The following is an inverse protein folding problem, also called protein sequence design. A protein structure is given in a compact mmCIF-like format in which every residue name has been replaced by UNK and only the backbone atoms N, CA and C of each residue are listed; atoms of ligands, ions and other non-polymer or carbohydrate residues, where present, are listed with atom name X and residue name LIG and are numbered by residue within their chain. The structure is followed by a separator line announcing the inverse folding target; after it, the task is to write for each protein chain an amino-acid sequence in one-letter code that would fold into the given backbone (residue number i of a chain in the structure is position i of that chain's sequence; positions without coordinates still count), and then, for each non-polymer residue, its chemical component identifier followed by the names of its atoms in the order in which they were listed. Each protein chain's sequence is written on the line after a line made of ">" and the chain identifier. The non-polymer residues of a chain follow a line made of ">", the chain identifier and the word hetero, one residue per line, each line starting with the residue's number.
data_IF_953344879990
#
_entry.id   IF_953344879990
#
_cell.length_a   1.000
_cell.length_b   1.000
_cell.length_c   1.000
_cell.angle_alpha   90.00
_cell.angle_beta   90.00
_cell.angle_gamma   90.00
#
_symmetry.space_group_name_H-M   'P 1'
#
loop_
_entity.id
_entity.type
_entity.pdbx_description
1 polymer ?
#
# COMPACT_ATOMS: atom_id res chain seq x y z
N UNK A 1 -8.46 -3.66 17.64
CA UNK A 1 -10.03 -3.31 17.86
C UNK A 1 -10.44 -4.75 18.14
N UNK A 2 -10.69 -4.86 19.13
CA UNK A 2 -11.70 -5.72 20.20
C UNK A 2 -13.60 -5.73 19.52
N UNK A 3 -14.07 -6.31 19.29
CA UNK A 3 -15.66 -6.15 18.75
C UNK A 3 -16.41 -5.55 20.68
N UNK A 4 -17.43 -4.88 20.48
CA UNK A 4 -17.98 -4.64 21.73
C UNK A 4 -18.55 -6.01 22.41
N UNK A 5 -19.28 -6.26 21.37
CA UNK A 5 -20.11 -7.66 21.32
C UNK A 5 -19.56 -8.85 21.83
N UNK A 6 -18.67 -9.03 21.15
CA UNK A 6 -17.56 -10.10 21.56
C UNK A 6 -15.93 -9.81 21.52
N UNK A 7 -15.38 -9.27 22.49
CA UNK A 7 -13.80 -9.26 22.98
C UNK A 7 -12.86 -10.01 22.48
N UNK A 8 -13.42 -11.42 22.17
CA UNK A 8 -12.58 -12.08 21.30
C UNK A 8 -12.18 -12.37 19.82
N UNK A 9 -13.27 -11.69 19.11
CA UNK A 9 -13.47 -11.42 17.79
C UNK A 9 -12.01 -9.97 17.74
N UNK A 10 -10.79 -10.16 17.05
CA UNK A 10 -10.16 -9.05 17.03
C UNK A 10 -10.32 -8.39 15.30
N UNK A 11 -9.85 -7.36 15.12
CA UNK A 11 -9.60 -6.62 14.24
C UNK A 11 -8.69 -6.26 14.23
N UNK A 12 -7.34 -6.12 13.08
CA UNK A 12 -6.13 -5.41 13.22
C UNK A 12 -6.51 -4.25 12.08
N UNK A 13 -6.94 -3.48 12.14
CA UNK A 13 -6.93 -2.17 11.17
C UNK A 13 -5.84 -1.15 11.04
N UNK A 14 -5.26 -1.38 9.81
CA UNK A 14 -4.36 -0.15 9.37
C UNK A 14 -4.36 0.77 8.09
N UNK A 15 -4.20 1.75 8.45
CA UNK A 15 -4.66 2.79 7.52
C UNK A 15 -3.20 3.10 6.29
N UNK A 16 -3.30 3.91 5.37
CA UNK A 16 -2.01 4.30 4.96
C UNK A 16 -2.61 5.70 3.90
N UNK A 17 -1.87 6.35 3.56
CA UNK A 17 -1.84 6.98 2.32
C UNK A 17 0.15 7.20 1.69
N UNK A 18 -0.15 6.34 0.71
CA UNK A 18 1.21 6.16 -0.26
C UNK A 18 1.61 7.35 -0.93
N UNK A 19 2.94 7.33 -1.32
CA UNK A 19 3.03 8.41 -1.78
C UNK A 19 2.72 8.46 -3.24
N UNK A 20 2.43 10.16 -3.47
CA UNK A 20 1.93 10.42 -4.50
C UNK A 20 2.68 10.03 -5.80
N UNK A 21 4.07 10.39 -5.56
CA UNK A 21 4.94 10.59 -6.81
C UNK A 21 4.97 9.43 -8.48
N UNK A 22 4.27 9.27 -9.33
CA UNK A 22 4.47 8.46 -10.06
C UNK A 22 5.47 7.74 -10.46
N UNK A 23 6.47 8.22 -10.48
CA UNK A 23 7.80 8.06 -10.78
C UNK A 23 8.33 7.25 -9.49
N UNK A 24 8.04 7.26 -9.08
CA UNK A 24 8.84 6.37 -7.59
C UNK A 24 7.71 5.06 -6.91
N UNK A 25 7.70 4.29 -8.04
CA UNK A 25 6.85 2.81 -7.62
C UNK A 25 8.00 2.29 -6.73
N UNK A 26 9.09 1.77 -6.54
CA UNK A 26 10.28 1.73 -6.09
C UNK A 26 9.61 2.07 -4.18
N UNK A 27 9.31 3.22 -4.14
CA UNK A 27 8.72 3.30 -2.62
C UNK A 27 7.72 3.21 -2.41
N UNK A 28 6.55 3.01 -3.33
CA UNK A 28 5.26 2.77 -2.87
C UNK A 28 5.18 1.34 -2.71
N UNK A 29 6.05 0.11 -3.65
CA UNK A 29 6.08 -0.60 -3.44
C UNK A 29 6.73 -0.82 -1.65
N UNK A 30 7.73 -0.29 -1.52
CA UNK A 30 8.65 -0.46 -0.03
C UNK A 30 7.22 -0.05 1.13
N UNK A 31 6.70 0.79 0.93
CA UNK A 31 5.79 1.12 1.83
C UNK A 31 4.61 0.23 2.11
N UNK A 32 4.10 -0.31 0.81
CA UNK A 32 3.16 -1.78 0.63
C UNK A 32 3.26 -2.53 2.04
N UNK A 33 5.02 -3.09 1.25
CA UNK A 33 5.92 -4.00 1.77
C UNK A 33 6.06 -4.27 3.50
N UNK A 34 6.21 -2.87 3.70
CA UNK A 34 6.43 -2.56 5.22
C UNK A 34 5.30 -2.44 5.81
N UNK A 35 4.20 -2.15 5.34
CA UNK A 35 2.54 -1.93 5.95
C UNK A 35 2.30 -3.01 6.35
N UNK A 36 2.56 -4.23 5.09
CA UNK A 36 1.59 -5.61 5.45
C UNK A 36 2.57 -6.53 6.21
N UNK A 37 3.91 -6.51 5.91
CA UNK A 37 5.01 -6.73 7.36
C UNK A 37 4.37 -6.42 9.06
N UNK A 38 4.15 -4.69 8.91
CA UNK A 38 3.91 -4.76 10.47
C UNK A 38 2.17 -4.81 10.55
N UNK A 39 1.36 -4.93 9.82
CA UNK A 39 -0.03 -5.50 10.51
C UNK A 39 0.34 -7.05 10.31
N UNK A 40 0.92 -7.52 10.02
CA UNK A 40 1.24 -8.98 10.23
C UNK A 40 2.15 -9.25 11.34
N UNK A 41 2.95 -8.60 11.90
CA UNK A 41 3.40 -8.40 13.23
C UNK A 41 2.30 -8.62 13.92
N UNK A 42 1.54 -7.64 14.06
CA UNK A 42 0.66 -6.83 14.95
C UNK A 42 0.08 -8.11 15.19
N UNK A 43 -0.74 -8.82 13.87
CA UNK A 43 -1.76 -10.22 13.94
C UNK A 43 -1.08 -11.35 14.72
N UNK A 44 0.10 -11.22 14.57
CA UNK A 44 1.23 -12.60 15.08
C UNK A 44 0.89 -12.35 16.60
N UNK A 45 0.94 -11.13 17.08
CA UNK A 45 1.10 -10.66 18.70
C UNK A 45 -0.18 -10.79 19.10
N UNK A 46 -1.71 -10.71 18.57
CA UNK A 46 -2.65 -10.16 18.61
C UNK A 46 -4.35 -10.51 18.35
N UNK A 47 -3.49 -11.84 17.32
CA UNK A 47 -4.60 -12.66 16.54
C UNK A 47 -5.89 -11.70 15.99
N UNK A 48 -6.84 -12.44 15.13
CA UNK A 48 -7.84 -11.92 14.81
C UNK A 48 -7.51 -11.57 12.89
N UNK A 49 -8.52 -10.86 12.21
CA UNK A 49 -8.19 -10.29 11.07
C UNK A 49 -7.71 -9.37 10.66
N UNK A 50 -7.25 -9.36 9.20
CA UNK A 50 -6.20 -7.64 9.08
C UNK A 50 -7.70 -7.04 8.19
N UNK A 51 -7.20 -5.76 8.08
CA UNK A 51 -8.31 -5.03 7.40
C UNK A 51 -6.93 -3.60 7.09
N UNK A 52 -6.50 -3.51 5.59
CA UNK A 52 -5.70 -2.50 5.52
C UNK A 52 -6.69 -1.27 4.36
N UNK A 53 -6.51 -0.02 4.47
CA UNK A 53 -7.62 0.90 3.81
C UNK A 53 -6.38 1.84 3.71
N UNK A 54 -6.97 2.71 2.63
CA UNK A 54 -6.45 4.02 2.06
C UNK A 54 -6.16 4.52 0.82
N UNK A 55 -5.70 5.68 0.64
CA UNK A 55 -4.70 6.00 -0.38
C UNK A 55 -3.43 5.35 -0.72
N UNK A 56 -3.23 4.54 -1.83
CA UNK A 56 -2.46 3.42 -2.51
C UNK A 56 -1.57 4.59 -3.57
N UNK A 57 -2.59 4.99 -4.25
CA UNK A 57 -1.65 6.02 -5.47
C UNK A 57 -1.24 5.15 -5.91
N UNK A 58 -1.98 4.24 -6.66
CA UNK A 58 -1.98 2.92 -7.87
C UNK A 58 -3.29 2.68 -7.92
N UNK A 59 -3.00 2.14 -9.62
CA UNK A 59 -4.68 1.78 -10.05
C UNK A 59 -4.68 0.17 -9.83
N UNK A 60 -5.57 -0.12 -10.09
CA UNK A 60 -5.83 -1.70 -10.53
C UNK A 60 -5.27 -2.71 -11.44
N UNK A 61 -4.14 -1.68 -12.22
CA UNK A 61 -3.40 -2.11 -13.51
C UNK A 61 -2.31 -2.56 -13.01
N UNK A 62 -1.98 -1.41 -11.65
CA UNK A 62 -0.67 -1.71 -11.20
C UNK A 62 -0.24 -3.06 -10.68
N UNK A 63 1.89 -3.12 -10.70
CA UNK A 63 1.84 -4.40 -10.28
C UNK A 63 1.84 -4.70 -8.72
N UNK A 64 1.65 -3.12 -8.10
CA UNK A 64 1.59 -3.34 -6.91
C UNK A 64 0.12 -4.12 -6.17
N UNK A 65 -0.77 -3.41 -7.21
CA UNK A 65 -2.13 -4.17 -7.27
C UNK A 65 -2.17 -5.43 -6.99
N UNK A 66 -1.33 -6.10 -8.48
CA UNK A 66 -1.25 -7.19 -8.76
C UNK A 66 -0.36 -7.90 -7.59
N UNK A 67 0.23 -7.35 -6.67
CA UNK A 67 1.38 -7.84 -5.83
C UNK A 67 0.19 -7.85 -4.55
N UNK A 68 -0.45 -7.30 -3.99
CA UNK A 68 -1.33 -7.41 -2.83
C UNK A 68 -2.52 -8.22 -3.26
N UNK A 69 -3.23 -8.16 -4.52
CA UNK A 69 -4.20 -9.51 -4.51
C UNK A 69 -3.99 -10.76 -4.73
N UNK A 70 -2.71 -10.73 -5.27
CA UNK A 70 -2.07 -12.21 -5.65
C UNK A 70 -1.41 -12.82 -4.71
N UNK A 71 -0.54 -12.22 -4.02
CA UNK A 71 0.25 -12.54 -2.93
C UNK A 71 1.65 -12.62 -3.98
N UNK A 72 1.96 -12.45 -4.53
CA UNK A 72 3.39 -12.47 -5.46
C UNK A 72 3.57 -11.57 -6.83
N UNK A 73 4.85 -10.95 -6.88
CA UNK A 73 5.19 -10.22 -8.31
C UNK A 73 6.31 -10.80 -8.58
N UNK A 74 6.75 -11.07 -9.80
CA UNK A 74 8.42 -11.50 -10.59
C UNK A 74 8.64 -9.67 -10.78
N UNK A 75 9.74 -9.09 -9.99
CA UNK A 75 9.95 -7.94 -10.64
C UNK A 75 10.61 -7.74 -11.32
N UNK A 76 11.41 -9.24 -12.47
CA UNK A 76 12.28 -8.83 -13.32
C UNK A 76 11.96 -8.36 -14.52
N UNK A 77 10.42 -8.61 -14.25
CA UNK A 77 9.05 -7.95 -15.74
C UNK A 77 8.95 -6.81 -15.56
N UNK A 78 8.88 -6.24 -14.58
CA UNK A 78 7.93 -4.72 -14.04
C UNK A 78 9.00 -3.64 -14.13
N UNK A 79 8.46 -2.54 -14.52
CA UNK A 79 8.66 -1.12 -14.92
C UNK A 79 8.53 -0.60 -13.82
N UNK A 80 8.95 0.79 -13.69
CA UNK A 80 8.30 1.66 -12.32
C UNK A 80 6.65 2.21 -12.74
N UNK A 81 6.48 2.43 -13.64
CA UNK A 81 5.50 2.64 -15.10
C UNK A 81 4.67 1.66 -14.22
N UNK A 82 4.37 0.10 -14.41
CA UNK A 82 4.07 -0.93 -14.49
C UNK A 82 3.68 -1.04 -12.57
N UNK A 83 4.73 -0.45 -11.85
CA UNK A 83 4.59 -0.68 -10.44
C UNK A 83 3.09 0.16 -9.83
N UNK A 84 3.36 1.60 -10.24
CA UNK A 84 2.43 2.74 -9.51
C UNK A 84 0.97 2.67 -10.78
N UNK A 85 0.89 2.04 -11.94
CA UNK A 85 -0.10 2.02 -13.11
C UNK A 85 -0.38 3.16 -13.64
N UNK A 86 0.59 4.20 -13.35
CA UNK A 86 0.00 5.84 -13.96
C UNK A 86 1.74 6.01 -14.99
N UNK A 87 1.16 6.45 -16.59
CA UNK A 87 1.66 6.64 -17.14
C UNK A 87 3.29 7.32 -17.34
N UNK A 88 3.92 7.41 -16.71
CA UNK A 88 5.59 7.82 -16.97
C UNK A 88 6.48 7.09 -17.65
N UNK A 89 7.07 7.61 -18.73
CA UNK A 89 8.16 7.62 -19.84
C UNK A 89 9.55 6.91 -19.15
N UNK A 90 10.06 6.69 -18.41
CA UNK A 90 11.10 6.44 -17.33
C UNK A 90 11.21 4.99 -17.44
N UNK A 91 12.11 3.98 -17.53
CA UNK A 91 12.25 2.57 -17.12
C UNK A 91 13.18 2.49 -15.84
N UNK A 92 12.82 2.09 -15.14
CA UNK A 92 13.26 1.62 -13.71
C UNK A 92 14.37 0.68 -14.06
N UNK A 93 15.66 0.86 -14.03
CA UNK A 93 16.54 0.03 -12.85
C UNK A 93 15.88 -0.97 -11.95
N UNK A 94 15.28 -2.24 -12.40
CA UNK A 94 14.57 -2.84 -11.29
C UNK A 94 15.18 -3.32 -10.16
N UNK A 95 16.31 -3.82 -10.46
CA UNK A 95 17.77 -3.85 -9.79
C UNK A 95 17.59 -3.17 -8.35
N UNK A 96 17.72 -1.67 -8.89
CA UNK A 96 17.75 -0.67 -8.12
C UNK A 96 16.74 -0.61 -7.39
N UNK A 97 15.54 -0.78 -7.85
CA UNK A 97 14.08 -0.75 -6.51
C UNK A 97 14.00 -1.54 -5.87
N UNK A 98 14.92 -3.06 -6.11
CA UNK A 98 14.69 -4.14 -4.64
C UNK A 98 15.87 -3.56 -4.29
N UNK A 99 17.04 -3.25 -4.72
CA UNK A 99 18.35 -3.13 -3.78
C UNK A 99 18.03 -1.87 -2.75
N UNK A 100 16.78 -0.71 -3.16
CA UNK A 100 16.41 0.36 -2.41
C UNK A 100 15.72 -0.03 -1.18
N UNK A 101 14.64 -0.87 -1.89
CA UNK A 101 13.92 -1.42 -0.86
C UNK A 101 14.60 -2.44 -0.06
N UNK A 102 15.26 -3.34 -0.31
CA UNK A 102 16.30 -3.79 0.70
C UNK A 102 17.32 -3.58 1.62
N UNK A 103 17.33 -2.31 1.02
CA UNK A 103 18.41 -1.35 1.65
C UNK A 103 17.34 -0.50 3.26
N UNK A 104 16.51 -0.28 3.08
CA UNK A 104 15.50 0.57 3.81
C UNK A 104 15.25 -0.33 4.44
N UNK A 105 15.44 -1.70 4.65
CA UNK A 105 15.21 -2.46 5.58
C UNK A 105 16.17 -2.90 6.25
N UNK A 106 17.76 -3.07 5.87
CA UNK A 106 18.76 -3.22 6.15
C UNK A 106 20.02 -2.85 6.33
N UNK A 107 19.94 -1.28 6.13
CA UNK A 107 20.96 -0.26 6.21
C UNK A 107 20.15 0.49 6.76
N UNK A 108 20.35 1.43 8.32
CA UNK A 108 20.80 2.28 8.40
C UNK A 108 21.25 3.59 7.26
N UNK A 109 19.92 4.13 6.61
CA UNK A 109 20.72 5.54 5.71
C UNK A 109 21.91 6.35 6.10
N UNK A 110 22.93 6.75 5.66
CA UNK A 110 24.00 7.62 5.90
C UNK A 110 23.25 9.06 6.61
N UNK A 111 23.79 9.35 7.50
CA UNK A 111 23.14 10.57 7.64
C UNK A 111 22.70 12.17 7.40
N UNK A 112 23.10 11.97 6.13
CA UNK A 112 23.30 12.33 4.87
C UNK A 112 21.53 12.72 4.04
N UNK A 113 21.22 10.96 3.86
CA UNK A 113 20.04 11.21 3.65
C UNK A 113 18.95 11.09 4.79
N UNK A 114 19.08 11.02 5.88
CA UNK A 114 17.97 11.10 6.70
C UNK A 114 17.59 12.82 6.76
N UNK A 115 18.60 13.38 6.26
CA UNK A 115 18.30 14.89 6.51
C UNK A 115 17.17 15.60 5.26
N UNK A 116 17.50 14.27 4.15
CA UNK A 116 16.41 15.10 2.62
C UNK A 116 15.33 14.07 3.29
N UNK A 117 15.10 13.50 3.51
CA UNK A 117 14.02 12.35 3.39
C UNK A 117 13.28 12.19 5.23
N UNK A 118 13.11 13.37 5.53
CA UNK A 118 12.42 13.19 6.78
C UNK A 118 10.91 11.85 7.18
N UNK A 119 10.81 11.76 6.02
CA UNK A 119 9.36 10.99 5.80
C UNK A 119 9.80 9.24 5.99
N UNK A 120 11.33 9.16 6.03
CA UNK A 120 12.13 7.61 6.02
C UNK A 120 12.27 7.53 7.27
N UNK A 121 12.55 8.70 7.98
CA UNK A 121 12.56 8.63 10.07
C UNK A 121 11.44 8.26 10.81
N UNK A 122 10.44 8.92 10.44
CA UNK A 122 9.25 8.42 10.42
C UNK A 122 8.60 7.03 10.79
N UNK A 123 9.22 6.00 9.24
CA UNK A 123 9.18 4.70 9.01
C UNK A 123 9.60 4.00 10.18
N UNK A 124 10.91 4.33 9.96
CA UNK A 124 12.16 3.50 10.70
C UNK A 124 11.68 3.33 12.39
N UNK A 125 11.32 4.75 13.03
CA UNK A 125 10.98 4.57 14.49
C UNK A 125 9.93 3.75 14.55
N UNK A 126 9.12 3.79 13.70
CA UNK A 126 7.50 3.00 14.27
C UNK A 126 7.90 1.50 14.02
N UNK A 127 9.14 1.28 13.48
CA UNK A 127 9.23 0.02 12.96
C UNK A 127 9.97 -0.91 14.50
N UNK A 128 10.07 0.24 15.84
CA UNK A 128 10.64 -0.90 16.88
C UNK A 128 12.65 -0.77 16.28
N UNK A 129 12.83 -0.71 15.29
CA UNK A 129 14.59 0.26 15.27
C UNK A 129 14.97 1.21 15.80
N UNK A 130 15.35 0.75 17.06
CA UNK A 130 15.86 1.81 17.72
C UNK A 130 16.97 2.67 17.10
N UNK A 131 16.88 3.57 16.62
CA UNK A 131 18.14 4.45 16.21
C UNK A 131 18.47 5.56 17.24
N UNK A 132 18.11 5.41 18.19
CA UNK A 132 18.52 6.58 19.37
C UNK A 132 19.69 6.26 20.09
N UNK A 133 20.49 4.88 20.04
CA UNK A 133 21.29 4.42 20.94
C UNK A 133 22.52 4.44 19.36
N UNK A 134 23.11 5.58 19.37
CA UNK A 134 24.51 5.75 17.76
C UNK A 134 25.21 4.80 18.16
N UNK A 135 25.24 3.61 18.20
CA UNK A 135 25.73 2.38 18.58
C UNK A 135 25.72 1.15 17.72
N UNK A 136 25.06 1.05 17.64
CA UNK A 136 24.41 -0.37 16.78
C UNK A 136 24.63 -0.53 15.30
N UNK A 137 26.43 -0.07 14.92
CA UNK A 137 26.46 -0.60 13.47
C UNK A 137 25.51 -1.89 13.06
N UNK A 138 24.73 -1.73 12.10
CA UNK A 138 24.38 -2.83 11.69
C UNK A 138 25.31 -4.21 11.05
N UNK A 139 24.81 -5.38 11.42
CA UNK A 139 25.84 -6.15 11.39
C UNK A 139 25.95 -6.76 9.57
N UNK A 140 26.90 -6.00 9.03
CA UNK A 140 26.66 -6.73 7.49
C UNK A 140 27.08 -7.59 7.09
N UNK A 141 27.51 -8.90 8.15
CA UNK A 141 27.44 -10.12 8.13
C UNK A 141 26.96 -11.22 7.06
N UNK A 142 25.49 -10.72 6.66
CA UNK A 142 24.55 -11.62 6.31
C UNK A 142 24.10 -11.04 4.42
N UNK A 143 24.72 -10.35 4.44
CA UNK A 143 24.65 -9.82 2.66
C UNK A 143 24.12 -11.30 1.81
N UNK A 144 23.25 -11.10 1.31
CA UNK A 144 22.62 -11.67 0.71
C UNK A 144 23.23 -11.55 -0.69
N UNK A 145 24.71 -12.00 -1.57
CA UNK A 145 25.10 -11.49 -2.22
C UNK A 145 24.13 -10.87 -3.90
N UNK A 146 24.36 -10.15 -4.57
CA UNK A 146 23.40 -9.58 -5.75
C UNK A 146 22.85 -10.76 -6.56
N UNK A 147 23.57 -11.63 -6.98
CA UNK A 147 23.06 -12.81 -7.77
C UNK A 147 22.07 -13.72 -7.28
N UNK A 148 22.26 -13.50 -5.83
CA UNK A 148 21.09 -14.99 -5.41
C UNK A 148 19.75 -14.20 -4.99
N UNK A 149 19.96 -12.68 -4.82
CA UNK A 149 18.54 -12.39 -5.17
C UNK A 149 17.27 -12.88 -6.03
N UNK A 150 16.12 -13.31 -5.08
CA UNK A 150 15.10 -13.96 -6.46
C UNK A 150 14.91 -12.51 -6.79
N UNK A 151 14.15 -12.29 -7.83
CA UNK A 151 13.08 -11.25 -8.39
C UNK A 151 12.61 -11.34 -7.80
N UNK A 152 11.40 -12.53 -7.50
CA UNK A 152 10.07 -12.78 -6.87
C UNK A 152 9.86 -12.00 -5.24
N UNK A 153 8.93 -10.93 -5.50
CA UNK A 153 8.58 -10.34 -4.21
C UNK A 153 7.44 -11.12 -3.49
N UNK A 154 7.24 -11.69 -2.59
CA UNK A 154 6.22 -12.12 -1.50
C UNK A 154 5.25 -11.14 -0.91
N UNK A 155 3.80 -11.11 -1.00
CA UNK A 155 3.05 -9.93 -0.35
C UNK A 155 2.94 -10.94 1.47
N UNK A 156 2.84 -10.24 2.29
CA UNK A 156 3.59 -11.27 3.30
C UNK A 156 1.90 -11.78 4.35
N UNK A 157 0.90 -10.89 3.67
CA UNK A 157 -0.48 -11.12 3.84
C UNK A 157 -1.67 -11.34 2.94
N UNK A 158 -2.60 -12.37 2.73
CA UNK A 158 -3.35 -12.77 1.68
C UNK A 158 -4.56 -11.63 1.66
N UNK A 159 -4.63 -10.66 0.83
CA UNK A 159 -6.08 -9.42 1.33
C UNK A 159 -6.50 -9.78 -0.53
N UNK A 160 -7.71 -9.81 -0.19
CA UNK A 160 -8.23 -9.17 -0.91
C UNK A 160 -9.43 -8.13 -1.19
N UNK A 161 -9.79 -7.29 -2.54
CA UNK A 161 -10.39 -5.96 -2.21
C UNK A 161 -11.57 -6.60 -2.00
N UNK A 162 -12.48 -5.84 -1.09
CA UNK A 162 -13.72 -5.31 -0.68
C UNK A 162 -14.62 -5.46 -1.88
N UNK A 163 -14.60 -4.20 -2.59
CA UNK A 163 -14.77 -3.79 -4.22
C UNK A 163 -15.00 -5.26 -5.07
N UNK A 164 -13.91 -5.32 -5.30
CA UNK A 164 -13.76 -6.54 -6.50
C UNK A 164 -14.45 -8.03 -5.78
N UNK A 165 -14.32 -8.12 -4.53
CA UNK A 165 -15.07 -9.13 -4.26
C UNK A 165 -17.10 -9.16 -4.45
N UNK A 166 -16.93 -8.00 -4.23
CA UNK A 166 -18.35 -7.56 -3.97
C UNK A 166 -18.84 -7.42 -5.68
N UNK A 167 -18.29 -6.64 -6.73
CA UNK A 167 -18.48 -6.17 -8.08
C UNK A 167 -17.77 -6.71 -8.74
N UNK A 168 -17.14 -7.65 -8.52
CA UNK A 168 -15.79 -8.19 -9.66
C UNK A 168 -15.34 -7.33 -10.48
N UNK A 169 -15.15 -6.01 -9.98
CA UNK A 169 -14.63 -4.83 -10.39
C UNK A 169 -14.40 -3.95 -9.22
N UNK A 170 -13.15 -2.93 -9.27
CA UNK A 170 -12.91 -1.94 -8.64
C UNK A 170 -13.86 -0.59 -8.81
N UNK A 171 -14.40 -0.05 -7.53
CA UNK A 171 -15.29 1.31 -7.86
C UNK A 171 -14.16 2.23 -8.70
N UNK A 172 -15.27 3.07 -9.20
CA UNK A 172 -14.58 3.92 -9.99
C UNK A 172 -15.18 5.14 -10.82
N UNK A 173 -14.65 6.56 -10.54
CA UNK A 173 -13.37 6.46 -9.70
C UNK A 173 -13.79 6.60 -8.11
N UNK A 174 -12.15 6.65 -7.65
CA UNK A 174 -12.22 7.17 -6.13
C UNK A 174 -11.53 8.57 -6.08
N UNK A 175 -10.87 9.36 -7.47
CA UNK A 175 -10.57 10.03 -7.47
C UNK A 175 -10.94 10.93 -8.62
N UNK A 176 -11.26 12.24 -8.28
CA UNK A 176 -11.93 12.98 -9.56
C UNK A 176 -11.58 14.42 -9.79
N UNK A 177 -10.26 14.28 -10.31
CA UNK A 177 -9.70 15.94 -10.75
C UNK A 177 -10.14 16.09 -12.18
N UNK A 178 -10.05 17.41 -12.89
CA UNK A 178 -10.39 17.42 -13.73
C UNK A 178 -9.74 17.02 -15.36
N UNK A 179 -8.40 16.31 -14.89
CA UNK A 179 -7.57 16.05 -15.82
C UNK A 179 -7.32 14.35 -15.64
N UNK A 180 -7.64 13.94 -14.46
CA UNK A 180 -7.26 13.02 -13.77
C UNK A 180 -8.60 12.11 -12.96
N UNK A 181 -9.41 10.82 -13.42
CA UNK A 181 -10.14 10.06 -12.97
C UNK A 181 -9.21 8.92 -13.00
N UNK A 182 -9.38 8.32 -11.43
CA UNK A 182 -8.89 6.99 -11.14
C UNK A 182 -9.22 6.61 -10.34
N UNK A 183 -9.10 5.10 -9.63
CA UNK A 183 -8.91 4.54 -8.87
C UNK A 183 -7.59 4.41 -8.13
N UNK A 184 -7.48 4.52 -6.81
CA UNK A 184 -6.18 4.43 -6.19
C UNK A 184 -6.64 4.04 -4.41
N UNK A 185 -7.42 4.69 -4.22
CA UNK A 185 -8.12 4.39 -2.73
C UNK A 185 -8.71 2.81 -2.75
N UNK A 186 -8.52 1.86 -1.40
CA UNK A 186 -9.18 0.67 -1.44
C UNK A 186 -9.34 0.48 0.15
N UNK A 187 -9.59 -0.71 0.42
CA UNK A 187 -10.33 -1.44 1.55
C UNK A 187 -9.83 -3.06 1.04
N UNK A 188 -9.05 -3.40 1.60
CA UNK A 188 -8.58 -4.61 1.52
C UNK A 188 -8.48 -5.72 2.89
N UNK A 189 -8.95 -6.38 2.73
CA UNK A 189 -9.15 -7.68 3.81
C UNK A 189 -8.33 -9.02 4.00
N UNK A 190 -8.75 -9.48 5.19
CA UNK A 190 -8.12 -11.00 4.76
C UNK A 190 -9.65 -11.98 4.45
N UNK A 191 -8.99 -13.06 4.13
CA UNK A 191 -10.39 -14.15 3.44
C UNK A 191 -11.14 -14.63 4.49
N UNK A 192 -10.99 -14.31 6.00
CA UNK A 192 -11.85 -14.93 7.27
C UNK A 192 -12.72 -14.17 7.36
N UNK A 193 -13.29 -13.11 6.96
CA UNK A 193 -14.06 -11.54 7.24
C UNK A 193 -14.73 -12.14 5.74
N UNK A 194 -16.14 -11.66 5.68
CA UNK A 194 -17.15 -11.90 4.74
C UNK A 194 -17.45 -10.34 4.37
N UNK A 195 -16.99 -10.09 3.40
CA UNK A 195 -17.82 -8.28 2.86
C UNK A 195 -19.10 -8.35 2.50
N UNK A 196 -19.97 -7.76 3.02
CA UNK A 196 -21.37 -7.75 2.54
C UNK A 196 -22.07 -7.13 1.69
N UNK A 197 -21.78 -5.79 2.06
CA UNK A 197 -21.86 -4.98 0.89
C UNK A 197 -21.01 -3.26 1.13
N UNK A 198 -20.66 -3.00 -0.31
CA UNK A 198 -20.21 -1.71 -0.16
C UNK A 198 -20.97 -0.13 -0.86
N UNK A 199 -19.98 0.44 -0.69
CA UNK A 199 -20.87 2.04 -0.60
C UNK A 199 -20.85 2.12 -2.65
N UNK A 200 -21.51 2.27 -3.71
CA UNK A 200 -21.20 2.90 -5.09
C UNK A 200 -20.81 4.01 -5.03
N UNK A 201 -19.50 4.26 -5.65
CA UNK A 201 -19.49 5.37 -6.28
C UNK A 201 -20.23 6.19 -7.01
N UNK A 202 -20.67 7.60 -7.10
CA UNK A 202 -21.50 8.43 -7.94
C UNK A 202 -20.96 7.87 -9.28
N UNK A 203 -22.34 7.65 -10.13
CA UNK A 203 -22.68 7.32 -11.99
C UNK A 203 -21.93 8.72 -12.38
N UNK A 204 -21.21 8.02 -13.47
CA UNK A 204 -20.42 9.29 -14.35
C UNK A 204 -21.40 10.14 -14.94
N UNK A 205 -22.78 9.93 -15.15
CA UNK A 205 -23.34 10.96 -15.17
C UNK A 205 -24.15 11.99 -14.22
N UNK A 206 -23.69 11.67 -12.86
CA UNK A 206 -23.56 12.34 -11.95
C UNK A 206 -22.59 12.86 -11.89
N UNK A 207 -21.37 12.73 -12.03
CA UNK A 207 -20.60 13.55 -11.78
C UNK A 207 -20.05 13.96 -12.89
N UNK A 208 -20.55 14.24 -14.03
CA UNK A 208 -20.63 15.18 -15.50
C UNK A 208 -21.14 16.55 -15.20
N UNK A 209 -22.30 16.19 -14.05
CA UNK A 209 -22.90 17.34 -13.53
C UNK A 209 -21.52 18.65 -12.38
N UNK A 210 -20.48 18.13 -12.03
CA UNK A 210 -19.65 18.63 -11.71
C UNK A 210 -17.74 18.77 -12.33
N UNK A 211 -18.21 19.30 -13.40
CA UNK A 211 -16.30 19.75 -13.76
C UNK A 211 -15.73 18.90 -13.63
N UNK A 212 -15.53 18.95 -12.17
CA UNK A 212 -14.54 18.84 -11.25
C UNK A 212 -14.57 19.06 -9.79
N UNK A 213 -13.80 18.19 -9.32
CA UNK A 213 -13.54 17.81 -7.37
C UNK A 213 -12.04 18.60 -7.02
N UNK A 214 -11.87 19.56 -6.05
CA UNK A 214 -12.95 20.21 -5.22
C UNK A 214 -13.98 20.85 -5.79
N UNK A 215 -15.01 21.04 -5.25
CA UNK A 215 -16.03 22.36 -5.65
C UNK A 215 -17.06 22.61 -4.52
N UNK A 216 -17.66 23.26 -4.83
CA UNK A 216 -18.85 24.02 -3.64
C UNK A 216 -19.83 22.65 -3.01
N UNK A 217 -19.76 22.25 -3.67
CA UNK A 217 -20.88 20.66 -3.49
C UNK A 217 -19.78 19.47 -2.82
N UNK A 218 -18.84 19.34 -3.46
CA UNK A 218 -18.30 18.30 -3.07
C UNK A 218 -16.68 18.54 -2.48
N UNK A 219 -16.33 18.78 -1.33
CA UNK A 219 -14.84 19.37 -1.00
C UNK A 219 -13.59 19.09 -0.97
N UNK A 220 -13.99 17.57 -1.69
CA UNK A 220 -12.71 16.64 -1.46
C UNK A 220 -12.68 16.20 -3.03
N UNK A 221 -11.54 15.84 -3.75
CA UNK A 221 -10.83 15.16 -4.47
C UNK A 221 -11.15 13.48 -4.68
N UNK A 222 -11.36 13.12 -3.31
CA UNK A 222 -11.34 11.80 -3.24
C UNK A 222 -13.07 11.33 -3.12
N UNK A 223 -13.45 9.69 -3.10
CA UNK A 223 -15.02 10.09 -2.78
C UNK A 223 -14.61 9.31 -1.89
N UNK A 224 -15.07 8.74 -0.71
CA UNK A 224 -15.61 7.88 0.30
C UNK A 224 -15.42 6.18 0.10
N UNK A 225 -14.92 5.39 0.49
CA UNK A 225 -15.62 4.30 0.51
C UNK A 225 -15.69 3.40 1.60
N UNK A 226 -16.97 2.80 1.68
CA UNK A 226 -17.41 1.96 2.67
C UNK A 226 -17.32 0.70 2.08
N UNK A 227 -17.16 -0.28 3.23
CA UNK A 227 -17.41 -1.54 3.50
C UNK A 227 -17.87 -2.06 4.58
N UNK A 228 -18.87 -3.02 4.52
CA UNK A 228 -19.68 -3.94 5.70
C UNK A 228 -18.51 -5.18 6.00
N UNK A 229 -18.48 -5.84 6.69
CA UNK A 229 -18.09 -6.68 7.30
C UNK A 229 -19.01 -7.63 7.93
N UNK A 230 -18.98 -9.36 7.57
CA UNK A 230 -19.40 -10.10 8.88
C UNK A 230 -18.21 -10.60 9.28
N UNK A 231 -17.72 -10.91 10.94
CA UNK A 231 -16.97 -11.50 11.00
C UNK A 231 -17.13 -12.30 12.30
#
# INVERSE_FOLDING_TARGET
>A
LALVEDPSKIVIFGTTHILFNEKRGDLKLTHVILMAKTLKKAKKKYGGSVILSGDFNVTPSSAIYKLISTGSLDLARASQYFLSGKMTSLPIDLYEAVRIARRAFYEAPEPKYLEQNSQLIFYTHNLGLDISEGTAKPNFKNRIPPDQLSSVVNFPLALKSSYHSILNKETFPTQFLQRQRTTVDYIWFEEQMLPKRVLMSPSFASLNQFQTTPNEVIPSDHFPLLAEFEI
#
